data_IF_425710272482
#
_entry.id   IF_425710272482
#
_cell.length_a   1.000
_cell.length_b   1.000
_cell.length_c   1.000
_cell.angle_alpha   90.00
_cell.angle_beta   90.00
_cell.angle_gamma   90.00
#
_symmetry.space_group_name_H-M   'P 1'
#
loop_
_entity.id
_entity.type
_entity.pdbx_description
1 polymer ?
#
# COMPACT_ATOMS: atom_id res chain seq x y z
N UNK A 1 -6.63 -5.51 5.11
CA UNK A 1 -6.81 -4.76 5.78
C UNK A 1 -7.61 -5.29 7.71
N UNK A 2 -8.20 -6.32 7.11
CA UNK A 2 -9.13 -7.11 8.19
C UNK A 2 -8.25 -7.78 9.48
N UNK A 3 -7.01 -8.24 9.10
CA UNK A 3 -6.20 -8.83 9.96
C UNK A 3 -5.25 -8.21 10.52
N UNK A 4 -4.28 -7.62 9.63
CA UNK A 4 -2.85 -7.06 9.94
C UNK A 4 -3.21 -5.81 11.32
N UNK A 5 -4.30 -4.93 11.39
CA UNK A 5 -4.22 -4.36 12.77
C UNK A 5 -3.75 -4.92 14.34
N UNK A 6 -4.95 -5.98 13.92
CA UNK A 6 -4.93 -6.61 15.11
C UNK A 6 -4.15 -8.18 15.35
N UNK A 7 -3.12 -7.91 14.39
CA UNK A 7 -1.99 -8.91 15.09
C UNK A 7 -1.02 -8.56 16.33
N UNK A 8 -0.98 -7.54 16.94
CA UNK A 8 -0.44 -7.03 17.94
C UNK A 8 -1.32 -7.49 19.16
N UNK A 9 -2.50 -7.26 18.83
CA UNK A 9 -3.63 -7.53 19.85
C UNK A 9 -3.56 -9.16 20.39
N UNK A 10 -3.76 -9.98 19.15
CA UNK A 10 -3.16 -11.16 19.07
C UNK A 10 -2.25 -12.06 19.83
N UNK A 11 -1.34 -11.42 19.66
CA UNK A 11 0.28 -11.94 19.65
C UNK A 11 0.84 -11.71 20.80
N UNK A 12 0.65 -10.12 21.29
CA UNK A 12 1.55 -9.38 22.27
C UNK A 12 0.61 -9.23 23.08
N UNK A 13 -1.07 -8.67 22.98
CA UNK A 13 -1.66 -8.76 24.29
C UNK A 13 -1.67 -9.83 24.89
N UNK A 14 -2.81 -10.66 24.10
CA UNK A 14 -2.93 -11.98 24.38
C UNK A 14 -2.71 -13.32 24.25
N UNK A 15 -1.53 -13.69 24.13
CA UNK A 15 -0.74 -14.63 23.60
C UNK A 15 0.62 -13.63 24.72
N UNK A 16 0.89 -12.85 24.82
CA UNK A 16 2.05 -12.64 25.94
C UNK A 16 3.75 -12.43 24.96
N UNK A 17 3.37 -12.39 23.84
CA UNK A 17 4.73 -13.00 22.90
C UNK A 17 5.59 -11.35 22.96
N UNK A 18 6.84 -11.20 22.67
CA UNK A 18 8.00 -10.20 22.63
C UNK A 18 7.10 -9.60 21.48
N UNK A 19 6.95 -7.81 21.64
CA UNK A 19 6.17 -7.02 20.74
C UNK A 19 7.37 -6.58 19.54
N UNK A 20 8.40 -7.31 19.90
CA UNK A 20 9.98 -6.70 18.74
C UNK A 20 9.54 -8.10 18.20
N UNK A 21 9.81 -9.48 18.67
CA UNK A 21 9.37 -10.58 17.64
C UNK A 21 8.49 -10.30 16.96
N UNK A 22 7.38 -9.86 17.23
CA UNK A 22 6.00 -9.60 16.20
C UNK A 22 6.21 -8.48 15.23
N UNK A 23 7.06 -7.61 15.75
CA UNK A 23 7.31 -6.08 15.07
C UNK A 23 8.18 -6.84 13.93
N UNK A 24 9.45 -7.74 14.23
CA UNK A 24 10.35 -8.18 13.21
C UNK A 24 9.28 -8.54 12.23
N UNK A 25 8.24 -10.05 12.39
CA UNK A 25 7.43 -10.85 11.69
C UNK A 25 7.05 -9.60 10.41
N UNK A 26 6.51 -8.55 10.81
CA UNK A 26 5.66 -7.85 10.65
C UNK A 26 6.79 -7.03 9.29
N UNK A 27 7.98 -6.07 9.87
CA UNK A 27 8.68 -5.80 9.23
C UNK A 27 9.42 -6.61 8.24
N UNK A 28 9.39 -7.74 8.21
CA UNK A 28 10.31 -8.90 7.03
C UNK A 28 8.94 -9.34 6.26
N UNK A 29 7.53 -8.94 6.33
CA UNK A 29 6.47 -8.79 5.72
C UNK A 29 6.66 -7.89 4.97
N UNK A 30 6.68 -6.76 5.29
CA UNK A 30 6.74 -5.44 4.85
C UNK A 30 7.99 -5.34 3.55
N UNK A 31 9.24 -5.64 4.56
CA UNK A 31 10.70 -5.42 3.54
C UNK A 31 10.40 -6.49 2.29
N UNK A 32 9.89 -7.53 1.94
CA UNK A 32 9.33 -8.84 1.33
C UNK A 32 8.78 -7.97 0.41
N UNK A 33 7.45 -7.82 0.48
CA UNK A 33 6.34 -7.32 -0.35
C UNK A 33 6.52 -6.21 -1.50
N UNK A 34 7.72 -5.04 -0.64
CA UNK A 34 7.97 -3.81 -0.96
C UNK A 34 9.93 -3.93 -1.93
N UNK A 35 10.06 -4.72 -1.02
CA UNK A 35 11.86 -5.06 -1.56
C UNK A 35 11.87 -5.70 -2.74
N UNK A 36 11.40 -6.86 -2.79
CA UNK A 36 11.05 -7.57 -3.83
C UNK A 36 10.01 -7.35 -5.32
N UNK A 37 9.57 -6.29 -4.56
CA UNK A 37 8.48 -5.67 -5.63
C UNK A 37 8.99 -5.98 -7.54
N UNK A 38 10.23 -5.12 -7.67
CA UNK A 38 11.03 -5.43 -8.97
C UNK A 38 10.71 -6.86 -9.37
N UNK A 39 11.25 -7.88 -8.57
CA UNK A 39 11.29 -9.49 -9.44
C UNK A 39 9.71 -10.10 -9.50
N UNK A 40 8.84 -9.43 -8.63
CA UNK A 40 7.29 -9.74 -8.52
C UNK A 40 7.18 -9.15 -10.24
N UNK A 41 7.36 -7.80 -10.49
CA UNK A 41 7.21 -7.32 -11.82
C UNK A 41 7.43 -8.02 -12.86
N UNK A 42 9.08 -8.39 -12.81
CA UNK A 42 10.16 -9.36 -13.81
C UNK A 42 9.31 -10.51 -14.20
N UNK A 43 8.76 -11.11 -13.45
CA UNK A 43 8.44 -12.37 -13.11
C UNK A 43 6.84 -12.03 -14.06
N UNK A 44 5.63 -10.71 -13.75
CA UNK A 44 4.57 -10.95 -14.03
C UNK A 44 5.14 -10.32 -15.67
N UNK A 45 5.90 -10.20 -16.17
CA UNK A 45 6.15 -9.48 -17.41
C UNK A 45 6.60 -10.60 -17.74
N UNK A 46 7.03 -11.52 -17.57
CA UNK A 46 7.73 -12.72 -18.11
C UNK A 46 6.29 -13.73 -18.64
N UNK A 47 5.54 -14.01 -17.17
CA UNK A 47 4.26 -15.16 -17.27
C UNK A 47 2.86 -14.39 -17.54
N UNK A 48 2.51 -12.87 -17.29
CA UNK A 48 1.86 -12.12 -17.58
C UNK A 48 1.17 -11.43 -16.55
N UNK A 49 -0.10 -11.00 -16.28
CA UNK A 49 0.02 -10.33 -14.96
C UNK A 49 -1.10 -11.60 -14.26
N UNK A 50 -2.33 -11.79 -15.16
CA UNK A 50 -3.30 -12.87 -14.52
C UNK A 50 -2.83 -13.57 -13.51
N UNK A 51 -1.84 -14.56 -14.01
CA UNK A 51 -1.51 -16.07 -13.26
C UNK A 51 -0.47 -15.31 -11.86
N UNK A 52 0.18 -14.49 -12.37
CA UNK A 52 0.77 -13.42 -10.76
C UNK A 52 -0.30 -12.78 -10.03
N UNK A 53 -1.09 -12.30 -10.37
CA UNK A 53 -2.55 -11.96 -9.43
C UNK A 53 -3.22 -12.53 -8.74
N UNK A 54 -3.57 -13.96 -9.33
CA UNK A 54 -4.41 -14.97 -8.88
C UNK A 54 -3.53 -15.79 -7.55
N UNK A 55 -2.14 -15.80 -8.63
CA UNK A 55 -1.16 -16.97 -7.23
C UNK A 55 -1.27 -15.75 -6.11
N UNK A 56 -0.60 -14.32 -6.29
CA UNK A 56 -0.78 -13.63 -5.20
C UNK A 56 -1.31 -13.93 -3.99
N UNK A 57 -2.95 -13.41 -4.86
CA UNK A 57 -4.11 -13.74 -3.88
C UNK A 57 -3.55 -15.06 -3.34
N UNK A 58 -3.87 -16.33 -3.82
CA UNK A 58 -3.72 -17.42 -3.24
C UNK A 58 -2.78 -17.70 -2.00
N UNK A 59 -2.04 -16.90 -2.05
CA UNK A 59 -0.41 -17.06 -1.26
C UNK A 59 -1.06 -16.28 -0.20
N UNK A 60 -1.51 -15.14 -0.39
CA UNK A 60 -2.33 -14.32 0.66
C UNK A 60 -3.16 -14.82 1.59
N UNK A 61 -3.46 -15.90 0.78
CA UNK A 61 -5.27 -16.58 1.54
C UNK A 61 -4.49 -17.29 2.50
N UNK A 62 -3.23 -18.06 1.65
CA UNK A 62 -2.59 -19.40 2.78
C UNK A 62 -1.98 -18.39 3.75
N UNK A 63 -1.43 -17.43 3.61
CA UNK A 63 -0.84 -16.85 4.62
C UNK A 63 -1.75 -16.39 6.05
N UNK A 64 -3.00 -15.86 5.81
CA UNK A 64 -4.05 -15.78 6.95
C UNK A 64 -4.78 -17.14 7.45
N UNK A 65 -4.51 -18.44 6.27
CA UNK A 65 -5.22 -18.93 7.00
C UNK A 65 -4.15 -20.14 8.02
N UNK A 66 -2.82 -20.07 7.81
CA UNK A 66 -1.64 -20.07 8.90
C UNK A 66 -1.33 -19.07 9.53
N UNK A 67 -1.64 -17.73 9.95
CA UNK A 67 -1.88 -17.36 10.94
C UNK A 67 -2.96 -17.26 11.64
N UNK A 68 -4.18 -17.93 11.29
CA UNK A 68 -5.15 -18.45 12.36
C UNK A 68 -5.09 -18.95 13.13
N UNK A 69 -3.76 -20.33 12.61
CA UNK A 69 -3.43 -21.73 13.30
C UNK A 69 -2.22 -21.35 13.82
N UNK A 70 -1.29 -20.29 14.05
CA UNK A 70 -0.36 -19.94 14.81
C UNK A 70 -0.24 -20.08 16.06
N UNK A 71 0.00 -21.00 17.00
CA UNK A 71 0.83 -21.31 18.50
C UNK A 71 1.85 -20.52 18.63
N UNK A 72 2.64 -21.42 17.53
CA UNK A 72 3.75 -21.30 17.64
C UNK A 72 4.64 -19.84 16.54
N UNK A 73 5.49 -18.93 17.27
CA UNK A 73 6.29 -18.16 16.51
C UNK A 73 6.99 -18.14 15.16
N UNK A 74 7.45 -19.48 14.39
CA UNK A 74 8.11 -19.69 13.49
C UNK A 74 6.56 -19.54 12.20
N UNK A 75 5.56 -20.43 12.80
CA UNK A 75 4.06 -20.04 12.29
C UNK A 75 3.89 -18.57 11.61
N UNK A 76 4.13 -17.65 12.27
CA UNK A 76 3.74 -16.72 11.98
C UNK A 76 4.40 -15.89 11.40
N UNK A 77 5.69 -16.26 11.53
CA UNK A 77 7.19 -15.57 10.66
C UNK A 77 6.78 -16.16 9.38
N UNK A 78 6.13 -17.54 9.00
CA UNK A 78 6.02 -17.86 7.76
C UNK A 78 4.74 -17.49 7.13
N UNK A 79 3.38 -17.37 7.62
CA UNK A 79 2.29 -16.41 7.39
C UNK A 79 2.55 -15.15 6.87
N UNK A 80 3.49 -14.57 7.88
CA UNK A 80 4.50 -13.26 7.31
C UNK A 80 4.43 -13.31 6.10
N UNK A 81 6.01 -13.90 5.60
CA UNK A 81 6.92 -14.68 4.83
C UNK A 81 5.97 -14.87 3.22
N UNK A 82 4.83 -15.25 3.96
CA UNK A 82 3.60 -16.16 2.35
C UNK A 82 2.57 -15.26 2.36
N UNK A 83 2.09 -14.42 2.90
CA UNK A 83 1.82 -12.84 2.93
C UNK A 83 2.56 -12.21 2.22
N UNK A 84 3.56 -11.66 2.92
CA UNK A 84 4.44 -10.96 1.60
C UNK A 84 4.98 -11.12 -0.06
N UNK A 85 5.13 -12.35 0.02
CA UNK A 85 5.32 -13.11 -1.65
C UNK A 85 4.42 -12.70 -2.26
N UNK A 86 3.13 -12.75 -1.99
CA UNK A 86 2.15 -13.16 -2.17
C UNK A 86 2.07 -11.68 -2.56
N UNK A 87 1.93 -10.40 -1.50
CA UNK A 87 1.65 -9.23 -2.30
C UNK A 87 2.49 -8.30 -3.26
N UNK A 88 3.69 -9.18 -3.27
CA UNK A 88 5.03 -9.17 -3.89
C UNK A 88 4.50 -9.30 -6.07
N UNK A 89 3.87 -10.24 -5.49
CA UNK A 89 3.02 -10.88 -6.80
C UNK A 89 1.92 -10.39 -7.37
N UNK A 90 0.84 -9.89 -6.46
CA UNK A 90 -0.11 -8.93 -7.26
C UNK A 90 0.22 -7.73 -7.23
N UNK A 91 0.78 -6.83 -6.16
CA UNK A 91 0.98 -5.55 -6.41
C UNK A 91 1.75 -4.67 -7.73
N UNK A 92 2.97 -5.36 -8.24
CA UNK A 92 3.37 -4.67 -9.62
C UNK A 92 2.64 -5.33 -10.39
N UNK A 93 2.16 -6.50 -10.52
CA UNK A 93 1.56 -7.10 -11.97
C UNK A 93 -0.08 -6.23 -12.55
N UNK A 94 -0.75 -5.33 -10.99
CA UNK A 94 -2.15 -5.20 -11.17
C UNK A 94 -1.76 -3.68 -11.65
N UNK A 95 -1.25 -2.69 -10.78
CA UNK A 95 -0.40 -1.73 -11.32
C UNK A 95 -0.11 -1.62 -12.81
N UNK A 96 0.64 -2.36 -13.31
CA UNK A 96 1.11 -2.66 -14.72
C UNK A 96 0.29 -3.09 -15.46
N UNK A 97 -0.93 -3.61 -15.34
CA UNK A 97 -2.17 -4.05 -15.98
C UNK A 97 -2.74 -2.53 -15.93
N UNK A 98 -3.14 -2.03 -14.97
CA UNK A 98 -4.55 -0.64 -15.15
C UNK A 98 -3.29 0.28 -16.19
N UNK A 99 -2.03 0.53 -16.01
CA UNK A 99 -1.25 1.25 -17.02
C UNK A 99 -1.34 0.89 -18.39
N UNK A 100 -1.63 -0.59 -18.67
CA UNK A 100 -1.84 -1.24 -19.98
C UNK A 100 -3.64 -0.48 -20.36
N UNK A 101 -4.31 -1.26 -19.85
CA UNK A 101 -5.64 -0.96 -19.98
C UNK A 101 -5.59 0.48 -20.06
N UNK A 102 -5.97 1.34 -19.01
CA UNK A 102 -6.64 2.67 -19.37
C UNK A 102 -5.69 3.62 -20.21
N UNK A 103 -6.39 4.38 -20.79
CA UNK A 103 -5.28 5.42 -21.35
C UNK A 103 -4.92 6.85 -20.83
N UNK A 104 -3.96 6.84 -21.08
CA UNK A 104 -3.28 7.56 -20.54
C UNK A 104 -3.83 9.17 -19.90
N UNK A 105 -4.78 9.74 -20.52
CA UNK A 105 -5.36 10.89 -19.63
C UNK A 105 -6.12 10.34 -18.59
N UNK A 106 -6.84 9.36 -18.50
CA UNK A 106 -7.68 8.83 -17.76
C UNK A 106 -6.83 7.82 -16.43
N UNK A 107 -5.56 7.80 -16.79
CA UNK A 107 -4.69 7.27 -15.62
C UNK A 107 -5.18 7.41 -13.98
N UNK A 108 -4.49 9.14 -13.72
CA UNK A 108 -4.61 9.81 -12.60
C UNK A 108 -6.37 9.57 -11.76
N UNK A 109 -7.26 9.52 -12.83
CA UNK A 109 -8.41 9.54 -12.44
C UNK A 109 -8.82 7.92 -11.52
N UNK A 110 -8.11 7.29 -12.40
CA UNK A 110 -8.38 5.45 -12.12
C UNK A 110 -7.61 5.28 -10.66
N UNK A 111 -6.55 5.87 -11.18
CA UNK A 111 -5.73 5.54 -9.64
C UNK A 111 -6.21 6.07 -8.49
N UNK A 112 -6.65 7.02 -8.67
CA UNK A 112 -7.61 7.96 -6.84
C UNK A 112 -8.76 7.15 -7.25
N UNK A 113 -9.35 6.55 -7.98
CA UNK A 113 -10.71 5.28 -7.77
C UNK A 113 -9.93 4.56 -6.63
N UNK A 114 -9.30 4.02 -7.07
CA UNK A 114 -8.11 2.78 -6.81
C UNK A 114 -7.82 2.58 -5.11
N UNK A 115 -7.34 3.83 -5.04
CA UNK A 115 -6.92 4.47 -3.85
C UNK A 115 -8.10 4.90 -2.83
N UNK A 116 -8.82 5.27 -3.35
CA UNK A 116 -10.40 5.53 -2.38
C UNK A 116 -11.16 3.93 -2.04
N UNK A 117 -11.15 3.18 -3.32
CA UNK A 117 -11.25 2.19 -2.72
C UNK A 117 -10.67 0.77 -1.79
N UNK A 118 -9.35 1.29 -1.98
CA UNK A 118 -8.18 0.65 -0.38
C UNK A 118 -8.64 1.56 0.66
N UNK A 119 -9.03 2.57 0.84
CA UNK A 119 -9.12 3.61 2.03
C UNK A 119 -10.78 2.86 2.51
N UNK A 120 -11.76 2.58 1.47
CA UNK A 120 -12.94 2.28 1.64
C UNK A 120 -13.09 1.01 2.58
N UNK A 121 -11.77 -0.58 1.71
CA UNK A 121 -11.25 -1.30 2.10
C UNK A 121 -10.77 -1.55 3.23
N UNK A 122 -9.96 -0.43 3.46
CA UNK A 122 -9.06 -0.23 4.90
C UNK A 122 -10.12 0.04 5.94
N UNK A 123 -11.01 0.75 5.86
CA UNK A 123 -12.15 1.17 7.07
C UNK A 123 -13.22 -0.17 7.39
N UNK A 124 -13.47 -0.80 6.12
CA UNK A 124 -14.49 -1.65 6.39
C UNK A 124 -13.86 -2.84 7.00
N UNK A 125 -12.86 -3.09 6.31
CA UNK A 125 -11.79 -3.88 6.83
C UNK A 125 -11.09 -4.16 8.26
N UNK A 126 -11.41 -2.85 8.63
CA UNK A 126 -10.69 -2.37 10.13
C UNK A 126 -12.39 -2.95 10.73
N UNK A 127 -13.66 -2.65 10.79
CA UNK A 127 -14.56 -2.78 11.08
C UNK A 127 -15.21 -4.27 11.45
N UNK A 128 -15.34 -5.06 10.35
CA UNK A 128 -15.36 -6.25 10.18
C UNK A 128 -14.23 -6.79 11.24
N UNK A 129 -13.06 -6.96 11.38
CA UNK A 129 -12.13 -7.49 11.74
C UNK A 129 -12.31 -7.34 13.20
N UNK A 130 -12.47 -6.29 13.69
CA UNK A 130 -12.39 -5.63 14.88
C UNK A 130 -13.80 -6.21 15.85
N UNK A 131 -14.85 -6.33 14.66
CA UNK A 131 -16.03 -7.32 15.12
C UNK A 131 -15.99 -8.56 15.32
N UNK A 132 -15.45 -9.72 14.44
CA UNK A 132 -14.82 -10.88 14.19
C UNK A 132 -13.67 -10.92 15.63
N UNK A 133 -13.31 -9.99 15.88
CA UNK A 133 -11.87 -10.34 17.34
C UNK A 133 -13.15 -10.75 18.32
N UNK A 134 -14.18 -10.12 18.41
CA UNK A 134 -15.13 -10.23 19.88
C UNK A 134 -15.58 -11.85 20.00
N UNK A 135 -15.27 -12.85 18.90
CA UNK A 135 -15.38 -14.16 18.89
C UNK A 135 -14.31 -15.08 18.74
N UNK A 136 -13.67 -14.63 17.85
CA UNK A 136 -12.34 -15.68 17.43
C UNK A 136 -11.56 -14.90 16.59
N UNK A 137 -9.95 -14.51 17.04
CA UNK A 137 -9.15 -14.38 16.00
C UNK A 137 -8.82 -15.76 14.87
N UNK A 138 -9.18 -16.45 14.98
CA UNK A 138 -9.30 -17.53 13.62
C UNK A 138 -10.33 -17.39 12.99
N UNK A 139 -11.51 -16.79 13.37
CA UNK A 139 -12.27 -16.11 12.16
C UNK A 139 -12.14 -14.84 11.39
N UNK A 140 -11.26 -14.03 11.92
CA UNK A 140 -11.07 -13.13 11.40
C UNK A 140 -9.75 -13.62 10.03
N UNK A 141 -9.02 -14.14 10.43
CA UNK A 141 -7.89 -15.24 9.58
C UNK A 141 -8.64 -15.99 8.72
N UNK A 142 -9.76 -17.01 8.97
CA UNK A 142 -10.41 -17.48 7.86
C UNK A 142 -11.23 -16.50 7.10
N UNK A 143 -11.88 -15.33 7.80
CA UNK A 143 -12.60 -14.45 6.69
C UNK A 143 -11.49 -13.79 5.67
N UNK A 144 -10.20 -13.41 6.22
CA UNK A 144 -9.44 -13.15 5.18
C UNK A 144 -9.17 -13.42 4.45
N UNK A 145 -9.06 -15.38 4.69
CA UNK A 145 -8.11 -16.00 3.69
C UNK A 145 -9.70 -16.89 2.25
N UNK A 146 -11.10 -16.31 3.01
CA UNK A 146 -11.91 -16.78 2.05
C UNK A 146 -11.69 -15.51 1.58
N UNK A 147 -11.80 -14.28 1.69
CA UNK A 147 -12.02 -13.25 0.75
C UNK A 147 -11.05 -13.27 -0.54
N UNK A 148 -9.74 -13.37 0.04
CA UNK A 148 -8.59 -13.36 -1.00
C UNK A 148 -8.94 -14.55 -1.62
N UNK A 149 -9.58 -16.15 -1.07
CA UNK A 149 -9.64 -17.29 -2.53
C UNK A 149 -11.11 -16.59 -3.17
N UNK A 150 -11.92 -16.04 -2.77
CA UNK A 150 -13.03 -15.54 -3.70
C UNK A 150 -12.58 -13.82 -4.91
N UNK A 151 -11.47 -13.45 -4.49
CA UNK A 151 -10.66 -12.54 -4.89
C UNK A 151 -10.11 -12.95 -5.96
N UNK A 152 -9.71 -14.34 -5.72
CA UNK A 152 -8.59 -14.88 -6.91
C UNK A 152 -9.24 -15.74 -7.63
N UNK A 153 -10.88 -16.32 -7.45
CA UNK A 153 -11.81 -17.05 -8.04
C UNK A 153 -12.08 -16.03 -9.45
N UNK A 154 -12.45 -15.04 -8.87
CA UNK A 154 -13.11 -13.80 -9.49
C UNK A 154 -12.23 -13.30 -10.54
N UNK A 155 -10.84 -12.94 -9.80
CA UNK A 155 -9.61 -12.64 -11.02
C UNK A 155 -9.30 -13.47 -12.18
N UNK A 156 -9.48 -14.62 -11.59
CA UNK A 156 -9.16 -15.75 -12.74
C UNK A 156 -10.30 -16.15 -13.21
N UNK A 157 -11.67 -15.93 -13.68
CA UNK A 157 -12.75 -16.03 -14.12
C UNK A 157 -12.84 -14.21 -14.97
N UNK A 158 -12.58 -13.13 -14.76
CA UNK A 158 -12.69 -12.10 -15.48
C UNK A 158 -11.90 -11.42 -15.93
N UNK A 159 -10.47 -11.65 -15.49
CA UNK A 159 -9.33 -10.96 -16.09
C UNK A 159 -9.00 -11.70 -17.33
N UNK A 160 -8.81 -10.48 -17.70
CA UNK A 160 -7.84 -11.43 -19.47
C UNK A 160 -6.72 -11.77 -19.35
N UNK A 161 -6.32 -12.73 -20.39
CA UNK A 161 -4.76 -13.25 -19.84
C UNK A 161 -4.04 -12.53 -20.90
N UNK A 162 -4.03 -11.93 -20.51
CA UNK A 162 -3.08 -10.71 -21.18
C UNK A 162 -1.43 -10.41 -20.63
N UNK A 163 -0.61 -10.40 -21.90
CA UNK A 163 0.96 -10.03 -21.84
C UNK A 163 1.22 -8.48 -21.34
N UNK A 164 1.86 -8.49 -19.80
CA UNK A 164 2.33 -7.03 -19.38
C UNK A 164 3.16 -6.65 -20.98
N UNK A 165 4.22 -7.26 -20.41
CA UNK A 165 5.17 -6.57 -21.59
C UNK A 165 4.93 -7.08 -23.65
N UNK A 166 5.03 -6.12 -24.36
CA UNK A 166 5.05 -5.88 -25.38
C UNK A 166 6.01 -7.31 -26.06
N UNK A 167 6.91 -7.71 -26.03
CA UNK A 167 8.11 -8.72 -25.78
C UNK A 167 8.21 -9.58 -25.02
N UNK A 168 8.38 -11.07 -24.86
CA UNK A 168 8.87 -11.64 -23.68
C UNK A 168 10.59 -11.60 -23.39
N UNK A 169 10.36 -10.59 -22.53
CA UNK A 169 11.54 -10.29 -21.80
C UNK A 169 12.12 -11.14 -20.49
N UNK A 170 13.36 -11.88 -20.60
CA UNK A 170 14.14 -12.51 -19.45
C UNK A 170 13.66 -11.19 -18.33
N UNK A 171 13.73 -12.50 -17.01
CA UNK A 171 13.53 -11.42 -15.93
C UNK A 171 14.73 -10.60 -15.42
N UNK A 172 15.91 -11.35 -15.59
CA UNK A 172 17.50 -10.42 -15.63
C UNK A 172 17.11 -9.12 -16.56
N UNK A 173 16.86 -9.24 -17.50
CA UNK A 173 17.14 -8.40 -18.88
C UNK A 173 16.11 -7.15 -18.11
N UNK A 174 14.71 -7.59 -18.26
CA UNK A 174 13.83 -6.53 -17.11
C UNK A 174 13.99 -5.53 -15.56
N UNK A 175 14.99 -6.38 -15.19
CA UNK A 175 15.70 -5.78 -14.34
C UNK A 175 16.57 -4.99 -14.46
N UNK A 176 17.28 -5.37 -15.28
CA UNK A 176 18.90 -4.68 -16.08
C UNK A 176 18.76 -3.37 -16.36
N UNK A 177 17.62 -3.41 -17.57
CA UNK A 177 16.88 -2.55 -17.95
C UNK A 177 16.12 -1.23 -17.40
N UNK A 178 15.29 -1.42 -15.95
CA UNK A 178 14.95 -0.47 -15.00
C UNK A 178 16.46 0.35 -14.09
N UNK A 179 17.43 -1.04 -13.80
CA UNK A 179 18.42 -0.10 -13.44
C UNK A 179 18.99 0.63 -14.46
N UNK A 180 19.16 0.36 -15.74
CA UNK A 180 20.22 1.32 -16.72
C UNK A 180 19.21 2.53 -16.63
N UNK A 181 17.83 2.77 -16.33
CA UNK A 181 17.13 3.91 -17.05
C UNK A 181 17.41 5.04 -16.06
N UNK A 182 18.42 5.64 -16.19
CA UNK A 182 18.87 6.77 -15.47
C UNK A 182 17.81 8.12 -14.90
N UNK A 183 16.76 7.96 -16.08
CA UNK A 183 15.57 8.88 -15.91
C UNK A 183 14.57 7.94 -14.75
N UNK A 184 14.11 6.95 -15.04
CA UNK A 184 13.23 6.35 -14.01
C UNK A 184 14.45 6.42 -12.43
N UNK A 185 15.38 5.64 -12.43
CA UNK A 185 16.33 5.58 -11.47
C UNK A 185 16.32 6.81 -10.08
N UNK A 186 16.35 8.17 -11.29
CA UNK A 186 16.60 9.16 -10.51
C UNK A 186 15.00 9.87 -10.05
N UNK A 187 14.37 9.54 -10.81
CA UNK A 187 13.11 9.67 -10.39
C UNK A 187 12.17 8.79 -9.05
N UNK A 188 12.98 7.68 -8.98
CA UNK A 188 12.67 6.68 -8.01
C UNK A 188 13.54 7.08 -6.53
N UNK A 189 14.61 7.51 -7.02
CA UNK A 189 15.51 8.13 -6.04
C UNK A 189 14.99 9.84 -5.52
N UNK A 190 14.70 10.51 -6.11
CA UNK A 190 13.88 11.43 -5.69
C UNK A 190 12.66 11.27 -5.33
N UNK A 191 11.65 10.67 -5.05
CA UNK A 191 10.76 9.74 -4.39
C UNK A 191 10.88 9.12 -2.86
N UNK A 192 12.22 9.26 -2.73
CA UNK A 192 12.41 8.30 -1.32
C UNK A 192 12.41 9.60 -0.38
N UNK A 193 12.00 10.79 -0.39
CA UNK A 193 11.48 11.95 0.39
C UNK A 193 10.04 11.75 0.67
N UNK A 194 9.26 11.45 -0.49
CA UNK A 194 7.68 11.21 -0.21
C UNK A 194 7.61 10.05 0.54
N UNK A 195 8.57 8.61 0.34
CA UNK A 195 8.30 7.76 1.50
C UNK A 195 8.75 7.86 2.80
N UNK A 196 10.16 8.88 3.27
CA UNK A 196 10.28 9.57 4.31
C UNK A 196 9.45 9.98 5.18
N UNK A 197 8.30 10.83 4.49
CA UNK A 197 7.72 11.69 4.76
C UNK A 197 6.18 10.63 5.15
N UNK A 198 5.42 10.27 4.29
CA UNK A 198 4.62 8.75 4.39
C UNK A 198 4.18 8.05 5.47
N UNK A 199 6.08 7.77 5.75
CA UNK A 199 6.63 6.63 6.84
C UNK A 199 6.18 7.37 8.57
N UNK A 200 6.42 8.58 8.17
CA UNK A 200 6.10 9.23 9.65
C UNK A 200 4.39 9.35 10.19
N UNK A 201 3.68 9.36 9.64
CA UNK A 201 1.58 8.73 9.42
C UNK A 201 1.85 7.56 10.42
N UNK A 202 3.33 6.26 10.59
CA UNK A 202 2.74 5.56 11.03
C UNK A 202 3.97 5.30 12.55
N UNK A 203 5.06 5.88 12.47
CA UNK A 203 5.81 6.19 13.30
C UNK A 203 5.75 7.39 14.52
N UNK A 204 5.72 8.67 14.01
CA UNK A 204 5.84 9.30 14.53
C UNK A 204 4.70 10.43 15.04
N UNK A 205 3.81 10.64 14.20
CA UNK A 205 2.40 10.90 14.03
C UNK A 205 1.66 10.22 15.50
N UNK A 206 1.50 9.04 15.55
CA UNK A 206 0.42 8.24 16.86
C UNK A 206 1.28 8.80 17.88
N UNK A 207 2.68 8.88 18.08
CA UNK A 207 3.53 9.01 19.16
C UNK A 207 3.18 10.86 19.92
N UNK A 208 3.02 11.86 18.80
CA UNK A 208 3.02 12.99 18.86
C UNK A 208 1.29 13.50 19.11
N UNK A 209 0.83 12.09 18.83
CA UNK A 209 -0.76 12.39 19.42
C UNK A 209 -1.02 11.91 20.82
N UNK A 210 -0.39 11.08 21.13
CA UNK A 210 -0.44 10.47 22.31
C UNK A 210 -0.23 11.26 23.14
N UNK A 211 1.40 11.79 22.77
CA UNK A 211 1.36 12.82 23.76
C UNK A 211 1.26 14.36 23.76
N UNK A 212 0.57 14.75 23.01
CA UNK A 212 -0.47 16.25 23.13
C UNK A 212 -1.70 16.25 23.80
N UNK A 213 -1.92 14.94 23.55
CA UNK A 213 -3.20 14.41 24.07
C UNK A 213 -3.38 14.16 25.60
N UNK A 214 -2.06 13.41 25.96
CA UNK A 214 -2.34 12.44 26.70
C UNK A 214 -2.70 11.40 26.77
N UNK A 215 -3.53 10.55 26.18
CA UNK A 215 -4.57 9.33 26.07
C UNK A 215 -4.26 9.14 24.41
N UNK A 216 -4.38 7.25 24.61
CA UNK A 216 -3.68 6.57 23.68
C UNK A 216 -5.04 6.29 22.43
N UNK A 217 -6.55 7.22 23.45
CA UNK A 217 -6.99 6.81 22.37
C UNK A 217 -7.17 8.28 21.14
N UNK A 218 -6.50 9.19 21.32
CA UNK A 218 -6.80 10.43 20.55
C UNK A 218 -6.47 9.55 18.99
N UNK A 219 -5.45 8.61 18.96
CA UNK A 219 -4.75 8.20 18.13
C UNK A 219 -6.08 7.69 16.35
N UNK A 220 -6.76 7.47 17.28
CA UNK A 220 -8.11 7.03 16.48
C UNK A 220 -8.67 7.89 15.55
N UNK A 221 -8.52 9.23 16.15
CA UNK A 221 -8.91 10.51 15.67
C UNK A 221 -8.34 10.60 14.18
N UNK A 222 -7.08 10.58 14.08
CA UNK A 222 -5.95 10.66 13.86
C UNK A 222 -6.31 9.94 12.22
N UNK A 223 -6.54 8.52 12.36
CA UNK A 223 -6.75 7.33 11.12
C UNK A 223 -8.26 7.70 10.83
N UNK A 224 -8.98 8.16 11.75
CA UNK A 224 -10.75 8.85 11.08
C UNK A 224 -10.30 9.89 10.42
N UNK A 225 -9.81 11.38 10.63
CA UNK A 225 -9.74 12.02 9.61
C UNK A 225 -9.18 11.43 8.23
N UNK A 226 -8.00 10.59 8.56
CA UNK A 226 -7.16 10.41 6.86
C UNK A 226 -8.27 9.40 6.32
N UNK A 227 -9.15 8.27 6.82
CA UNK A 227 -10.31 7.57 6.61
C UNK A 227 -11.11 8.94 5.44
N UNK A 228 -11.97 10.27 6.58
CA UNK A 228 -12.67 11.10 6.01
C UNK A 228 -12.09 11.29 4.92
N UNK A 229 -11.15 12.03 5.03
CA UNK A 229 -10.40 12.57 3.98
C UNK A 229 -10.61 11.71 2.81
N UNK A 230 -10.00 10.79 2.61
CA UNK A 230 -10.18 9.71 1.31
C UNK A 230 -10.92 9.06 0.48
N UNK A 231 -11.98 9.23 1.86
CA UNK A 231 -13.49 8.91 1.31
C UNK A 231 -14.18 10.12 0.57
N UNK A 232 -14.05 11.06 1.39
CA UNK A 232 -14.55 12.32 1.04
C UNK A 232 -14.10 13.33 -0.18
N UNK A 233 -12.59 13.79 -0.16
CA UNK A 233 -12.16 14.51 -0.80
C UNK A 233 -10.97 14.06 -1.56
N UNK A 234 -10.46 12.75 -1.75
CA UNK A 234 -9.56 12.23 -2.79
C UNK A 234 -10.08 12.50 -4.16
N UNK A 235 -11.30 12.06 -4.28
CA UNK A 235 -11.65 12.18 -5.58
C UNK A 235 -11.77 13.78 -6.50
N UNK A 236 -12.26 14.67 -5.58
CA UNK A 236 -12.72 15.82 -5.70
C UNK A 236 -11.44 16.47 -6.39
N UNK A 237 -10.66 16.54 -5.18
CA UNK A 237 -9.00 17.66 -5.42
C UNK A 237 -8.71 16.93 -6.43
N UNK A 238 -8.34 15.32 -6.29
CA UNK A 238 -7.46 14.97 -7.73
C UNK A 238 -7.84 15.29 -8.64
N UNK A 239 -9.60 15.21 -9.15
CA UNK A 239 -10.15 15.44 -10.14
C UNK A 239 -9.86 17.22 -10.79
N UNK A 240 -9.80 17.74 -9.68
CA UNK A 240 -9.73 19.03 -9.70
C UNK A 240 -8.26 19.59 -9.97
N UNK A 241 -7.51 19.28 -9.66
CA UNK A 241 -6.07 19.15 -9.58
C UNK A 241 -5.31 18.82 -10.95
N UNK A 242 -5.87 17.85 -11.87
CA UNK A 242 -5.86 17.80 -13.23
C UNK A 242 -6.31 18.23 -14.14
N UNK A 243 -6.97 19.31 -13.93
CA UNK A 243 -7.79 19.93 -15.33
C UNK A 243 -6.91 21.12 -14.72
N UNK A 244 -6.41 21.70 -13.71
CA UNK A 244 -5.41 23.21 -13.65
C UNK A 244 -3.70 22.77 -13.45
N UNK A 245 -3.09 21.84 -13.24
CA UNK A 245 -2.07 21.39 -13.01
C UNK A 245 -1.27 20.58 -14.04
N UNK A 246 -0.21 20.32 -13.96
CA UNK A 246 0.25 19.38 -14.83
C UNK A 246 1.05 18.35 -13.48
N UNK A 247 1.72 17.44 -14.05
CA UNK A 247 1.11 15.82 -13.47
C UNK A 247 2.87 16.21 -12.41
N UNK A 248 4.12 16.46 -12.66
CA UNK A 248 5.43 17.00 -12.17
C UNK A 248 4.64 17.94 -11.07
N UNK A 249 4.06 18.89 -11.45
CA UNK A 249 3.30 20.06 -10.14
C UNK A 249 2.28 19.80 -9.85
N UNK A 250 1.65 18.79 -9.56
CA UNK A 250 0.90 18.40 -8.38
C UNK A 250 1.81 17.43 -7.77
N UNK A 251 2.85 16.67 -7.88
CA UNK A 251 3.73 15.60 -7.30
C UNK A 251 4.09 16.98 -6.48
N UNK A 252 4.91 18.08 -6.69
CA UNK A 252 5.97 19.04 -6.26
C UNK A 252 4.69 19.83 -5.08
N UNK A 253 3.62 20.18 -5.61
CA UNK A 253 2.72 20.47 -4.78
C UNK A 253 2.69 19.97 -2.97
N UNK A 254 2.39 18.36 -3.79
CA UNK A 254 1.50 17.48 -2.64
C UNK A 254 3.11 17.22 -1.29
N UNK A 255 4.12 17.46 -2.03
CA UNK A 255 5.23 17.40 -1.52
C UNK A 255 5.64 18.37 -0.61
N UNK A 256 5.35 19.70 -1.38
CA UNK A 256 5.55 20.69 -0.48
C UNK A 256 4.48 20.76 0.34
N UNK A 257 3.33 20.40 0.51
CA UNK A 257 2.27 20.90 1.69
C UNK A 257 2.76 20.02 2.54
N UNK A 258 3.45 18.50 2.23
CA UNK A 258 3.46 17.34 3.05
C UNK A 258 4.41 17.78 4.23
N UNK A 259 5.19 18.50 3.75
CA UNK A 259 6.91 18.77 4.26
C UNK A 259 6.66 20.08 4.76
N UNK A 260 5.85 21.05 4.81
CA UNK A 260 5.61 22.35 5.37
C UNK A 260 4.88 22.09 6.37
N UNK A 261 3.69 20.80 6.58
CA UNK A 261 2.83 20.59 7.57
C UNK A 261 3.54 19.68 8.48
N UNK A 262 4.36 19.23 8.32
CA UNK A 262 5.43 18.34 8.98
C UNK A 262 6.68 19.45 10.08
N UNK A 263 7.19 20.00 9.07
CA UNK A 263 7.96 21.13 9.83
C UNK A 263 7.96 21.36 11.40
N UNK A 264 6.04 22.44 11.59
CA UNK A 264 6.10 22.42 12.82
C UNK A 264 5.48 21.47 13.79
N UNK A 265 5.43 20.63 13.70
CA UNK A 265 4.72 19.18 14.08
C UNK A 265 5.58 18.87 15.84
N UNK A 266 6.81 18.79 15.74
CA UNK A 266 7.56 18.78 16.96
C UNK A 266 6.98 20.32 17.87
N UNK A 267 6.90 21.28 17.40
CA UNK A 267 6.93 22.62 18.55
C UNK A 267 5.31 22.79 18.68
N UNK A 268 4.35 21.57 17.90
CA UNK A 268 3.20 22.15 18.65
C UNK A 268 2.29 21.29 19.70
N UNK A 269 2.17 22.41 21.12
CA UNK A 269 1.34 22.21 22.17
C UNK A 269 0.07 21.94 22.43
N UNK A 270 -0.85 22.14 21.40
CA UNK A 270 -2.00 21.79 21.57
C UNK A 270 -2.80 21.16 20.17
N UNK A 271 -3.58 20.09 21.02
CA UNK A 271 -4.51 19.16 19.88
C UNK A 271 -5.07 19.48 18.45
N UNK A 272 -5.61 20.87 18.66
CA UNK A 272 -6.04 21.34 17.40
C UNK A 272 -5.10 21.45 16.80
N UNK A 273 -3.76 22.03 16.71
CA UNK A 273 -3.37 22.61 16.16
C UNK A 273 -2.36 21.22 15.28
N UNK A 274 -2.11 20.70 16.23
CA UNK A 274 -1.72 18.79 15.37
C UNK A 274 -2.36 18.38 14.43
N UNK A 275 -4.26 18.51 14.66
CA UNK A 275 -5.10 17.99 13.85
C UNK A 275 -5.14 18.79 12.65
N UNK A 276 -5.02 19.89 12.57
CA UNK A 276 -4.95 20.86 11.44
C UNK A 276 -3.65 20.25 10.55
N UNK A 277 -2.56 20.42 11.00
CA UNK A 277 -1.25 20.06 10.47
C UNK A 277 -1.35 18.79 10.17
N UNK A 278 -2.10 17.29 10.59
CA UNK A 278 -2.57 16.24 9.99
C UNK A 278 -3.31 16.74 9.26
N UNK A 279 -4.51 17.31 8.86
CA UNK A 279 -5.27 17.39 7.66
C UNK A 279 -4.24 18.02 6.86
N UNK A 280 -3.69 18.65 6.93
CA UNK A 280 -2.66 19.37 5.69
C UNK A 280 -1.98 18.14 4.89
N UNK A 281 -1.29 17.56 6.01
CA UNK A 281 -0.59 16.44 5.25
C UNK A 281 -0.94 15.80 4.74
N UNK A 282 -2.37 14.89 4.83
CA UNK A 282 -2.93 13.85 4.24
C UNK A 282 -3.77 14.74 2.94
N UNK A 283 -4.14 15.75 2.93
CA UNK A 283 -4.66 16.71 1.72
C UNK A 283 -3.42 17.01 0.65
N UNK A 284 -1.47 17.25 1.01
CA UNK A 284 -0.53 16.90 0.32
C UNK A 284 -0.18 15.64 -0.11
N UNK A 285 -0.62 14.60 0.81
CA UNK A 285 -0.87 13.13 0.28
C UNK A 285 -1.76 13.01 -0.84
N UNK A 286 -3.06 13.07 -0.53
CA UNK A 286 -4.45 12.95 -1.84
C UNK A 286 -3.63 13.45 -3.19
N UNK A 287 -3.09 14.77 -2.88
CA UNK A 287 -2.35 15.75 -4.55
C UNK A 287 -1.08 14.62 -4.89
N UNK A 288 -0.37 14.01 -3.94
CA UNK A 288 0.70 13.78 -4.58
C UNK A 288 0.86 12.06 -5.42
N UNK A 289 -0.17 11.31 -4.14
CA UNK A 289 0.03 9.86 -4.46
C UNK A 289 -0.38 9.51 -5.92
N UNK A 290 -1.73 10.14 -6.35
CA UNK A 290 -2.02 9.26 -7.37
C UNK A 290 -1.04 10.33 -8.52
N UNK A 291 -0.38 11.29 -8.42
CA UNK A 291 0.36 11.82 -9.65
C UNK A 291 1.36 10.87 -9.71
N UNK A 292 2.08 11.02 -8.43
CA UNK A 292 2.88 9.65 -8.23
C UNK A 292 3.28 8.31 -9.05
N UNK A 293 1.74 8.08 -8.99
CA UNK A 293 1.53 6.72 -9.90
C UNK A 293 1.34 6.93 -11.08
N UNK A 294 0.92 8.30 -11.11
CA UNK A 294 0.69 8.35 -12.80
C UNK A 294 2.09 9.10 -13.57
N UNK A 295 2.89 9.05 -12.77
CA UNK A 295 4.21 9.59 -13.52
C UNK A 295 5.00 8.56 -13.66
N UNK A 296 5.45 7.42 -12.33
CA UNK A 296 5.48 6.20 -12.60
C UNK A 296 5.22 5.44 -14.02
N UNK A 297 3.57 5.52 -14.17
CA UNK A 297 3.51 4.71 -15.61
C UNK A 297 3.75 5.32 -16.50
N UNK A 298 3.51 6.55 -16.47
CA UNK A 298 4.46 7.46 -17.96
C UNK A 298 5.25 7.28 -18.22
N UNK A 299 6.47 6.73 -17.05
CA UNK A 299 8.07 6.73 -17.19
C UNK A 299 8.40 5.31 -17.58
N UNK A 300 7.56 4.33 -17.00
CA UNK A 300 7.83 2.94 -17.66
C UNK A 300 7.63 2.47 -18.95
N UNK A 301 8.59 1.95 -19.34
CA UNK A 301 8.84 1.70 -20.34
C UNK A 301 7.99 -0.06 -20.96
N UNK A 302 7.42 0.00 -22.18
CA UNK A 302 6.42 -0.75 -22.96
C UNK A 302 6.74 -2.32 -22.46
N UNK A 303 7.77 -2.03 -22.52
CA UNK A 303 8.81 -4.01 -22.98
C UNK A 303 8.92 -4.80 -21.59
N UNK A 304 8.97 -3.57 -20.54
CA UNK A 304 9.29 -4.07 -19.21
C UNK A 304 8.00 -3.40 -17.46
N UNK A 305 6.53 -3.65 -18.25
CA UNK A 305 5.96 -2.08 -17.20
C UNK A 305 6.09 -2.86 -15.86
N UNK A 306 6.05 -4.67 -15.85
CA UNK A 306 5.96 -5.08 -14.16
C UNK A 306 7.18 -4.61 -13.59
N UNK A 307 8.52 -4.88 -14.51
CA UNK A 307 9.37 -4.26 -13.50
C UNK A 307 9.48 -3.02 -13.37
N UNK A 308 9.11 -1.81 -13.70
CA UNK A 308 9.14 -0.59 -13.65
C UNK A 308 8.67 -0.32 -12.77
N UNK A 309 6.82 -1.00 -12.72
CA UNK A 309 6.29 -0.47 -11.70
C UNK A 309 6.29 -1.66 -10.11
N UNK A 310 7.01 -2.44 -10.60
CA UNK A 310 7.67 -3.24 -8.96
C UNK A 310 9.07 -2.50 -8.38
N UNK A 311 9.46 -1.12 -8.89
CA UNK A 311 10.59 -0.61 -8.50
C UNK A 311 10.07 0.45 -8.11
N UNK A 312 9.14 1.07 -7.92
CA UNK A 312 8.16 2.46 -8.06
C UNK A 312 7.56 1.99 -6.79
#
# INVERSE_FOLDING_TARGET
FVVFPLISIRFVDQMGWAAVMVGIALGLRQFIQQGLGIFGGAIADRFGAKPMIVTGMLMRAAGFATMGIAHEPWLLWFSCLLSGLGGTLFDPPRSALVVKLIRPQQRGRFFSLLMMQDSAGAVIGALLGSWLLQYDFRLVCATGAVLFVLCAAFNAWLLPAWKLSTVHTPVREGMTRVMRDKRFVTYVLTLAGYYMLAVQVMLMLPIMVNDVAGAPSAVKWMYAIEACLSLTVLYPIARWSEKHFRLEHRLMAGLLIMSLSMMPVGMVSGLQQLFTLICLFYIGSIIAEPARETLSASLADARARGSYMGFS
#
